data_IF_009177366401
#
_entry.id   IF_009177366401
#
_cell.length_a   1.000
_cell.length_b   1.000
_cell.length_c   1.000
_cell.angle_alpha   90.00
_cell.angle_beta   90.00
_cell.angle_gamma   90.00
#
_symmetry.space_group_name_H-M   'P 1'
#
loop_
_entity.id
_entity.type
_entity.pdbx_description
1 polymer ?
#
# COMPACT_ATOMS: atom_id res chain seq x y z
N UNK A 1 -7.01 -6.37 -7.40
CA UNK A 1 -5.62 -6.86 -7.39
C UNK A 1 -4.76 -5.94 -6.32
N UNK A 2 -3.90 -6.41 -5.95
CA UNK A 2 -3.14 -5.93 -5.24
C UNK A 2 -1.54 -6.13 -5.00
N UNK A 3 -0.24 -5.83 -4.74
CA UNK A 3 0.83 -6.27 -4.68
C UNK A 3 1.81 -5.26 -4.43
N UNK A 4 2.93 -5.96 -4.27
CA UNK A 4 4.47 -4.76 -4.29
C UNK A 4 4.59 -3.84 -5.35
N UNK A 5 4.26 -5.19 -6.58
CA UNK A 5 5.07 -4.58 -7.97
C UNK A 5 3.88 -3.93 -8.73
N UNK A 6 4.67 -2.60 -9.39
CA UNK A 6 2.91 -1.93 -10.34
C UNK A 6 3.04 -2.84 -11.68
N UNK A 7 4.08 -3.04 -11.85
CA UNK A 7 4.01 -3.77 -13.05
C UNK A 7 3.10 -4.77 -13.42
N UNK A 8 2.93 -6.30 -12.11
CA UNK A 8 2.37 -7.12 -12.17
C UNK A 8 1.08 -6.38 -11.62
N UNK A 9 0.38 -5.79 -11.02
CA UNK A 9 -0.83 -5.26 -10.72
C UNK A 9 -1.17 -4.12 -11.89
N UNK A 10 -0.58 -3.79 -12.76
CA UNK A 10 -1.03 -3.25 -13.76
C UNK A 10 -1.57 -3.79 -15.05
N UNK A 11 -0.56 -5.09 -15.18
CA UNK A 11 -0.70 -6.02 -16.52
C UNK A 11 -1.65 -6.97 -16.05
N UNK A 12 -1.78 -7.50 -14.87
CA UNK A 12 -2.76 -8.91 -14.15
C UNK A 12 -4.21 -8.64 -14.75
N UNK A 13 -4.54 -9.62 -15.25
CA UNK A 13 -5.98 -9.53 -16.16
C UNK A 13 -6.72 -10.83 -15.22
N UNK A 14 -7.72 -10.95 -15.72
CA UNK A 14 -8.81 -12.45 -15.14
C UNK A 14 -8.04 -13.70 -15.85
N UNK A 15 -7.81 -13.32 -16.81
CA UNK A 15 -7.40 -14.73 -17.41
C UNK A 15 -5.62 -14.63 -17.36
N UNK A 16 -5.22 -13.93 -16.83
CA UNK A 16 -3.85 -14.09 -16.08
C UNK A 16 -3.62 -13.13 -14.78
N UNK A 17 -3.50 -13.37 -13.92
CA UNK A 17 -3.68 -12.71 -12.52
C UNK A 17 -2.29 -12.45 -12.22
N UNK A 18 -1.29 -12.80 -12.78
CA UNK A 18 0.22 -12.35 -12.29
C UNK A 18 0.32 -12.23 -10.44
N UNK A 19 -0.34 -13.61 -9.87
CA UNK A 19 -0.79 -13.59 -8.44
C UNK A 19 -1.25 -12.70 -8.02
N UNK A 20 -1.49 -11.52 -8.24
CA UNK A 20 -2.25 -10.62 -7.78
C UNK A 20 -3.29 -10.36 -7.51
N UNK A 21 -4.23 -11.27 -8.07
CA UNK A 21 -5.73 -11.21 -7.83
C UNK A 21 -6.22 -11.54 -6.41
N UNK A 22 -6.65 -10.35 -5.76
CA UNK A 22 -7.03 -10.65 -4.38
C UNK A 22 -8.94 -11.07 -4.21
N UNK A 23 -9.88 -10.77 -5.00
CA UNK A 23 -10.71 -10.56 -5.31
C UNK A 23 -11.58 -10.64 -6.36
N UNK A 24 -12.92 -11.64 -6.91
CA UNK A 24 -13.31 -11.37 -7.98
C UNK A 24 -14.77 -10.90 -7.88
N UNK A 25 -15.35 -10.17 -8.67
CA UNK A 25 -16.94 -10.42 -8.38
C UNK A 25 -17.66 -10.25 -7.27
N UNK A 26 -17.10 -9.01 -6.74
CA UNK A 26 -17.55 -8.27 -5.56
C UNK A 26 -18.94 -7.60 -5.99
N UNK A 27 -19.73 -7.70 -5.05
CA UNK A 27 -20.91 -6.83 -5.12
C UNK A 27 -21.11 -5.70 -3.84
N UNK A 28 -19.76 -6.23 -3.03
CA UNK A 28 -19.66 -5.09 -2.12
C UNK A 28 -18.73 -4.37 -2.49
N UNK A 29 -18.58 -2.91 -2.11
CA UNK A 29 -17.33 -2.14 -2.11
C UNK A 29 -16.40 -2.19 -1.26
N UNK A 30 -16.20 -2.74 -0.44
CA UNK A 30 -15.36 -3.31 0.69
C UNK A 30 -14.54 -4.51 0.41
N UNK A 31 -13.35 -4.28 0.42
CA UNK A 31 -12.37 -5.41 1.22
C UNK A 31 -11.22 -4.83 1.25
N UNK A 32 -11.25 -6.18 3.02
CA UNK A 32 -10.00 -6.26 4.00
C UNK A 32 -9.10 -7.28 3.71
N UNK A 33 -7.93 -7.02 2.98
CA UNK A 33 -7.11 -8.22 2.89
C UNK A 33 -6.96 -8.76 4.10
N UNK A 34 -6.42 -10.25 3.65
CA UNK A 34 -5.63 -11.18 4.82
C UNK A 34 -4.36 -10.49 5.80
N UNK A 35 -4.19 -9.98 6.35
CA UNK A 35 -3.11 -10.21 7.01
C UNK A 35 -2.31 -9.12 7.35
N UNK A 36 -1.38 -9.04 7.42
CA UNK A 36 -0.64 -7.42 8.11
C UNK A 36 -0.02 -6.87 6.95
N UNK A 37 0.12 -5.06 6.65
CA UNK A 37 1.04 -5.09 5.36
C UNK A 37 2.58 -4.79 6.46
N UNK A 38 3.21 -4.80 5.58
CA UNK A 38 4.29 -4.73 6.28
C UNK A 38 4.75 -3.27 6.34
N UNK A 39 5.30 -2.65 7.18
CA UNK A 39 6.04 -1.01 7.70
C UNK A 39 6.60 -0.75 6.79
N UNK A 40 7.06 0.35 6.54
CA UNK A 40 7.48 0.99 5.09
C UNK A 40 7.71 0.46 4.01
N UNK A 41 6.40 -0.33 3.64
CA UNK A 41 6.09 -0.90 2.18
C UNK A 41 5.70 -0.37 1.39
N UNK A 42 5.64 0.18 0.38
CA UNK A 42 4.53 0.17 -1.16
C UNK A 42 3.77 -0.58 -1.68
N UNK A 43 2.38 -0.49 -1.42
CA UNK A 43 1.30 -1.74 -1.88
C UNK A 43 1.07 -0.81 -2.95
N UNK A 44 0.84 -1.51 -4.04
CA UNK A 44 -0.31 -1.12 -5.56
C UNK A 44 -1.80 -1.92 -5.30
N UNK A 45 -2.41 -1.10 -5.87
CA UNK A 45 -3.89 -1.91 -5.86
C UNK A 45 -4.82 -1.51 -6.93
N UNK A 46 -5.34 -2.04 -7.39
CA UNK A 46 -6.50 -1.57 -8.33
C UNK A 46 -7.50 -2.58 -8.71
N UNK A 47 -9.09 -1.62 -8.61
CA UNK A 47 -10.36 -1.73 -8.47
C UNK A 47 -10.56 -1.95 -10.13
N UNK A 48 -10.98 -3.58 -10.33
CA UNK A 48 -11.57 -3.09 -11.74
C UNK A 48 -12.86 -3.44 -11.85
N UNK A 49 -13.62 -2.59 -12.91
CA UNK A 49 -15.34 -2.62 -12.28
C UNK A 49 -15.58 -3.48 -13.29
N UNK A 50 -16.88 -4.40 -13.39
CA UNK A 50 -17.49 -5.35 -14.04
C UNK A 50 -18.79 -4.90 -14.34
N UNK A 51 -19.38 -4.87 -15.90
CA UNK A 51 -20.80 -4.54 -16.17
C UNK A 51 -21.66 -5.78 -16.03
N UNK A 52 -22.51 -5.50 -15.22
CA UNK A 52 -23.82 -6.69 -15.18
C UNK A 52 -23.75 -7.70 -16.44
N UNK A 53 -24.83 -8.90 -16.88
CA UNK A 53 -24.71 -9.52 -18.18
C UNK A 53 -25.57 -8.86 -18.80
N UNK A 54 -25.82 -9.25 -20.16
CA UNK A 54 -25.16 -10.45 -20.59
C UNK A 54 -23.78 -10.51 -20.85
N UNK A 55 -23.52 -8.98 -21.07
CA UNK A 55 -21.93 -8.65 -21.90
C UNK A 55 -20.92 -8.79 -20.87
N UNK A 56 -21.17 -8.73 -19.81
CA UNK A 56 -20.33 -9.00 -18.52
C UNK A 56 -18.27 -8.06 -18.68
N UNK A 57 -18.68 -7.11 -18.88
CA UNK A 57 -17.27 -6.20 -19.44
C UNK A 57 -16.39 -6.04 -18.80
N UNK A 58 -15.49 -6.03 -18.68
CA UNK A 58 -14.68 -5.50 -17.85
C UNK A 58 -13.68 -4.04 -18.11
N UNK A 59 -13.74 -2.83 -17.13
CA UNK A 59 -13.42 -1.57 -17.00
C UNK A 59 -12.11 -1.45 -16.31
N UNK A 60 -10.72 -1.96 -16.79
CA UNK A 60 -9.80 -2.11 -16.32
C UNK A 60 -9.65 -0.43 -15.48
N UNK A 61 -10.06 -0.31 -14.06
CA UNK A 61 -9.15 1.27 -13.18
C UNK A 61 -8.03 1.48 -13.51
N UNK A 62 -7.83 2.58 -12.73
CA UNK A 62 -6.81 2.65 -12.17
C UNK A 62 -5.54 2.43 -11.23
N UNK A 63 -4.66 2.44 -11.12
CA UNK A 63 -3.84 1.28 -10.02
C UNK A 63 -3.54 2.88 -9.14
N UNK A 64 -3.61 2.98 -7.73
CA UNK A 64 -3.53 3.70 -6.83
C UNK A 64 -1.78 2.58 -5.88
N UNK A 65 -1.43 3.20 -5.33
CA UNK A 65 -0.27 3.14 -4.28
C UNK A 65 -0.74 4.12 -3.31
N UNK A 66 0.08 3.23 -1.92
CA UNK A 66 0.38 3.84 -0.45
C UNK A 66 1.34 3.14 0.04
N UNK A 67 1.90 4.21 0.59
CA UNK A 67 3.50 3.20 1.70
C UNK A 67 2.79 2.92 3.09
N UNK A 68 2.92 2.14 3.74
CA UNK A 68 2.89 1.92 5.55
C UNK A 68 3.82 2.75 6.17
N UNK A 69 3.33 3.14 7.02
CA UNK A 69 4.28 3.90 7.93
C UNK A 69 5.93 3.31 8.29
N UNK A 70 6.91 3.68 8.26
CA UNK A 70 8.20 2.91 9.28
C UNK A 70 7.62 2.56 10.56
N UNK A 71 8.02 1.81 11.46
CA UNK A 71 7.43 1.65 12.62
C UNK A 71 8.59 2.95 13.76
N UNK A 72 9.65 2.98 13.15
CA UNK A 72 10.70 4.27 13.63
C UNK A 72 10.95 5.21 12.39
N UNK A 73 10.92 6.53 13.33
CA UNK A 73 11.87 7.77 12.29
C UNK A 73 12.70 7.85 12.93
N UNK A 74 13.77 8.40 12.12
CA UNK A 74 15.33 8.57 13.02
C UNK A 74 14.96 10.17 13.07
N UNK A 75 14.88 10.85 14.07
CA UNK A 75 15.12 11.96 14.34
C UNK A 75 16.36 12.54 13.84
N UNK A 76 16.71 12.95 12.91
CA UNK A 76 18.14 13.15 12.20
C UNK A 76 18.61 15.01 12.68
N UNK A 77 17.75 15.63 13.74
CA UNK A 77 18.00 17.20 14.25
C UNK A 77 17.80 17.39 15.30
N UNK A 78 18.16 15.98 16.04
CA UNK A 78 18.43 15.98 17.46
C UNK A 78 19.99 17.36 17.55
N UNK A 79 19.90 18.22 17.66
CA UNK A 79 20.84 19.42 17.81
C UNK A 79 21.90 18.78 19.54
N UNK A 80 22.64 18.41 18.90
CA UNK A 80 23.44 18.52 20.73
C UNK A 80 23.59 19.37 21.71
N UNK A 81 23.69 20.60 21.46
CA UNK A 81 23.17 21.47 21.70
C UNK A 81 22.60 21.96 23.17
N UNK A 82 21.53 21.53 22.80
CA UNK A 82 20.32 21.32 23.79
C UNK A 82 20.57 20.68 25.01
N UNK A 83 21.28 19.61 24.81
CA UNK A 83 21.63 19.09 25.79
C UNK A 83 22.43 19.45 27.09
N UNK A 84 23.56 20.38 26.94
CA UNK A 84 24.52 20.35 27.32
C UNK A 84 24.34 21.93 28.51
N UNK A 85 22.72 21.97 28.81
CA UNK A 85 22.55 23.35 29.12
C UNK A 85 21.98 22.55 30.71
N UNK A 86 22.02 21.77 31.18
CA UNK A 86 21.20 21.40 32.39
C UNK A 86 22.69 20.38 33.54
N UNK A 87 23.34 20.42 33.29
CA UNK A 87 24.77 20.20 34.09
C UNK A 87 25.06 21.43 34.06
N UNK A 88 25.16 21.94 35.25
CA UNK A 88 26.27 22.97 35.44
C UNK A 88 27.80 22.27 35.67
N UNK A 89 28.71 22.76 35.16
CA UNK A 89 30.05 22.65 35.20
C UNK A 89 30.26 23.56 37.06
N UNK A 90 31.23 22.73 38.08
CA UNK A 90 31.44 22.92 39.41
C UNK A 90 32.06 22.13 39.80
N UNK A 91 33.22 21.97 40.50
CA UNK A 91 34.35 23.10 40.56
C UNK A 91 35.24 22.19 40.56
#
# INVERSE_FOLDING_TARGET
MAGRNFTDVNDAGRGNTLDVLLSQSQGTHTYDPPGRLDFGQTYYWRIDQVSAAPDSAVFKGNVWSFTVEPYSYVMNNIHPWHYCRFRRCGG
#
